data_IF_939498865499
#
_entry.id   IF_939498865499
#
_cell.length_a   1.000
_cell.length_b   1.000
_cell.length_c   1.000
_cell.angle_alpha   90.00
_cell.angle_beta   90.00
_cell.angle_gamma   90.00
#
_symmetry.space_group_name_H-M   'P 1'
#
loop_
_entity.id
_entity.type
_entity.pdbx_description
1 polymer ?
#
# COMPACT_ATOMS: atom_id res chain seq x y z
N UNK A 1 4.85 -24.64 -15.71
CA UNK A 1 3.79 -24.02 -16.10
C UNK A 1 3.07 -23.38 -17.01
N UNK A 2 2.17 -23.47 -17.54
CA UNK A 2 1.81 -22.82 -19.38
C UNK A 2 0.67 -21.43 -18.91
N UNK A 3 1.57 -20.48 -19.12
CA UNK A 3 0.79 -18.83 -19.00
C UNK A 3 -0.28 -19.46 -20.05
N UNK A 4 -1.36 -20.21 -19.72
CA UNK A 4 -2.74 -20.09 -20.72
C UNK A 4 -2.90 -18.92 -20.35
N UNK A 5 -3.40 -17.71 -21.09
CA UNK A 5 -3.61 -16.47 -21.34
C UNK A 5 -3.64 -15.17 -20.36
N UNK A 6 -2.94 -14.67 -21.56
CA UNK A 6 -2.72 -13.25 -20.87
C UNK A 6 -4.51 -12.46 -20.51
N UNK A 7 -5.50 -12.97 -20.39
CA UNK A 7 -6.22 -12.69 -19.45
C UNK A 7 -6.06 -12.16 -18.29
N UNK A 8 -5.64 -11.00 -18.62
CA UNK A 8 -5.69 -10.40 -16.63
C UNK A 8 -7.44 -10.65 -16.50
N UNK A 9 -7.49 -11.60 -15.12
CA UNK A 9 -8.73 -11.35 -14.83
C UNK A 9 -8.75 -9.67 -14.27
N UNK A 10 -10.50 -9.00 -14.76
CA UNK A 10 -10.01 -7.90 -14.50
C UNK A 10 -10.42 -8.24 -12.92
N UNK A 11 -10.36 -6.70 -12.09
CA UNK A 11 -10.37 -6.84 -10.48
C UNK A 11 -11.86 -6.53 -10.35
N UNK A 12 -12.54 -5.93 -11.11
CA UNK A 12 -14.11 -6.39 -10.38
C UNK A 12 -14.16 -7.83 -10.87
N UNK A 13 -13.90 -8.46 -11.69
CA UNK A 13 -14.29 -10.30 -11.73
C UNK A 13 -13.54 -10.70 -10.55
N UNK A 14 -12.65 -10.39 -9.92
CA UNK A 14 -12.38 -10.54 -8.62
C UNK A 14 -13.36 -10.55 -7.32
N UNK A 15 -14.07 -9.52 -7.27
CA UNK A 15 -15.08 -9.15 -6.71
C UNK A 15 -16.56 -9.75 -6.47
N UNK A 16 -16.72 -10.68 -7.93
CA UNK A 16 -17.90 -11.29 -8.06
C UNK A 16 -16.86 -13.02 -7.70
N UNK A 17 -15.80 -13.44 -7.23
CA UNK A 17 -15.41 -14.44 -6.52
C UNK A 17 -15.25 -14.19 -5.22
N UNK A 18 -16.63 -14.49 -4.57
CA UNK A 18 -16.92 -13.68 -3.00
C UNK A 18 -15.87 -15.28 -1.81
N UNK A 19 -16.08 -16.50 -2.64
CA UNK A 19 -15.03 -17.75 -2.04
C UNK A 19 -14.21 -17.71 -2.27
N UNK A 20 -13.24 -16.97 -3.45
CA UNK A 20 -11.87 -17.06 -3.28
C UNK A 20 -11.10 -15.52 -2.80
N UNK A 21 -12.31 -14.94 -2.67
CA UNK A 21 -11.15 -13.19 -1.68
C UNK A 21 -10.33 -13.24 -1.34
N UNK A 22 -10.61 -14.16 0.09
CA UNK A 22 -9.83 -14.55 0.93
C UNK A 22 -9.12 -15.44 1.12
N UNK A 23 -8.73 -16.38 -0.38
CA UNK A 23 -7.60 -17.39 -0.82
C UNK A 23 -6.67 -16.09 -1.18
N UNK A 24 -7.02 -15.47 -2.07
CA UNK A 24 -6.14 -13.80 -2.44
C UNK A 24 -5.77 -13.45 -1.26
N UNK A 25 -6.27 -12.89 -0.61
CA UNK A 25 -5.87 -12.22 1.00
C UNK A 25 -4.66 -12.96 1.14
N UNK A 26 -4.95 -14.17 1.61
CA UNK A 26 -3.91 -15.18 1.99
C UNK A 26 -2.48 -15.21 1.28
N UNK A 27 -2.65 -15.36 -0.18
CA UNK A 27 -1.80 -15.25 -1.22
C UNK A 27 -0.98 -14.04 -1.18
N UNK A 28 -1.37 -12.63 -0.95
CA UNK A 28 -1.05 -11.24 -1.48
C UNK A 28 -0.22 -11.63 0.22
N UNK A 29 -0.83 -11.85 1.22
CA UNK A 29 0.03 -11.62 2.28
C UNK A 29 1.42 -12.70 2.82
N UNK A 30 1.40 -13.70 1.79
CA UNK A 30 2.22 -14.88 1.54
C UNK A 30 3.62 -14.07 0.72
N UNK A 31 3.26 -13.47 -0.27
CA UNK A 31 4.19 -12.63 -1.39
C UNK A 31 4.92 -11.11 -0.56
N UNK A 32 4.21 -10.86 -0.18
CA UNK A 32 4.56 -9.65 0.36
C UNK A 32 5.47 -9.98 2.14
N UNK A 33 5.36 -11.03 2.48
CA UNK A 33 6.12 -12.08 3.47
C UNK A 33 7.03 -12.05 3.04
N UNK A 34 7.44 -12.49 2.02
CA UNK A 34 8.66 -12.96 1.05
C UNK A 34 9.56 -11.99 0.60
N UNK A 35 9.02 -10.73 0.36
CA UNK A 35 9.36 -9.52 -0.33
C UNK A 35 10.20 -9.10 1.33
N UNK A 36 9.16 -8.60 2.66
CA UNK A 36 9.70 -8.28 3.82
C UNK A 36 11.27 -9.36 4.42
N UNK A 37 10.81 -10.13 4.48
CA UNK A 37 11.64 -11.35 4.73
C UNK A 37 13.19 -11.17 3.87
N UNK A 38 13.17 -10.72 2.46
CA UNK A 38 14.10 -10.18 2.06
C UNK A 38 14.94 -9.05 2.19
N UNK A 39 14.23 -8.14 3.43
CA UNK A 39 14.39 -6.81 3.74
C UNK A 39 14.50 -5.86 2.57
N UNK A 40 13.33 -5.94 1.75
CA UNK A 40 12.73 -5.14 0.58
C UNK A 40 11.35 -4.58 1.01
N UNK A 41 11.37 -3.79 0.56
CA UNK A 41 9.98 -3.21 0.29
C UNK A 41 9.50 -2.87 -1.42
N UNK A 42 8.12 -3.01 -1.57
CA UNK A 42 7.50 -3.32 -2.81
C UNK A 42 7.58 -1.73 -3.31
N UNK A 43 6.51 -1.08 -2.62
CA UNK A 43 6.52 0.37 -2.50
C UNK A 43 5.24 1.01 -3.57
N UNK A 44 4.57 -0.57 -4.60
CA UNK A 44 3.91 -0.14 -5.52
C UNK A 44 2.97 -1.33 -5.50
N UNK A 45 2.68 -1.56 -4.17
CA UNK A 45 1.57 -2.74 -3.97
C UNK A 45 0.19 -2.25 -4.34
N UNK A 46 -0.56 -3.10 -5.27
CA UNK A 46 -2.04 -2.42 -5.75
C UNK A 46 -2.25 -3.54 -6.49
N UNK A 47 -3.71 -3.76 -6.98
CA UNK A 47 -4.76 -4.80 -7.94
C UNK A 47 -3.94 -4.79 -9.33
N UNK A 48 -3.35 -3.75 -9.83
CA UNK A 48 -2.78 -3.93 -11.40
C UNK A 48 -1.56 -4.88 -11.04
N UNK A 49 -0.62 -4.81 -10.21
CA UNK A 49 0.57 -5.18 -10.01
C UNK A 49 0.47 -6.97 -8.92
N UNK A 50 -0.97 -7.22 -8.84
CA UNK A 50 -1.36 -8.87 -8.91
C UNK A 50 -1.70 -9.30 -9.68
N UNK A 51 -0.59 -10.42 -10.23
CA UNK A 51 -1.01 -11.28 -11.56
C UNK A 51 -1.60 -12.78 -11.01
N UNK A 52 -2.93 -13.30 -11.91
CA UNK A 52 -3.35 -14.70 -11.56
C UNK A 52 -2.71 -15.28 -12.31
N UNK A 53 -3.04 -16.42 -11.91
CA UNK A 53 -2.45 -17.57 -12.85
C UNK A 53 -3.79 -18.96 -12.04
N UNK A 54 -4.14 -19.64 -13.48
CA UNK A 54 -5.04 -21.00 -13.72
C UNK A 54 -3.86 -21.85 -13.08
N UNK A 55 -4.52 -22.81 -11.77
CA UNK A 55 -3.34 -23.84 -11.13
C UNK A 55 -4.17 -25.01 -12.15
N UNK A 56 -3.45 -26.06 -11.65
CA UNK A 56 -3.98 -27.77 -12.35
C UNK A 56 -5.12 -27.84 -11.60
N UNK A 57 -5.81 -27.53 -11.27
CA UNK A 57 -6.94 -27.85 -10.51
C UNK A 57 -8.26 -26.68 -10.23
N UNK A 58 -8.31 -26.02 -11.38
CA UNK A 58 -9.19 -24.72 -11.51
C UNK A 58 -9.09 -23.52 -10.38
N UNK A 59 -7.69 -23.51 -9.65
CA UNK A 59 -7.81 -22.87 -8.40
C UNK A 59 -6.91 -21.53 -9.12
N UNK A 60 -6.91 -20.45 -8.86
CA UNK A 60 -6.43 -19.20 -8.66
C UNK A 60 -5.25 -19.22 -7.80
N UNK A 61 -3.86 -18.76 -8.30
CA UNK A 61 -2.92 -18.54 -7.76
C UNK A 61 -2.84 -17.13 -8.22
N UNK A 62 -2.37 -16.20 -7.01
CA UNK A 62 -2.47 -14.95 -7.40
C UNK A 62 -0.66 -14.63 -6.71
N UNK A 63 -0.39 -13.95 -7.56
CA UNK A 63 1.40 -13.27 -7.25
C UNK A 63 1.72 -11.90 -7.33
N UNK A 64 2.52 -11.45 -6.85
CA UNK A 64 2.96 -10.04 -6.46
C UNK A 64 4.17 -9.82 -7.61
N UNK A 65 3.79 -8.76 -8.60
CA UNK A 65 4.66 -8.59 -9.68
C UNK A 65 5.07 -6.94 -9.80
N UNK A 66 5.77 -6.51 -10.79
CA UNK A 66 6.26 -5.30 -11.24
C UNK A 66 7.29 -4.39 -9.65
N UNK A 67 8.31 -5.19 -9.88
CA UNK A 67 9.31 -4.82 -8.55
C UNK A 67 10.34 -3.11 -9.36
N UNK A 68 9.69 -2.83 -10.17
CA UNK A 68 10.47 -1.34 -10.76
C UNK A 68 10.52 -0.34 -9.44
N UNK A 69 9.64 -0.38 -8.80
CA UNK A 69 9.59 0.93 -7.70
C UNK A 69 10.10 0.08 -6.53
N UNK A 70 10.65 -1.38 -6.18
CA UNK A 70 11.27 -2.14 -5.31
C UNK A 70 12.35 -1.40 -4.39
N UNK A 71 12.63 -1.41 -3.62
CA UNK A 71 13.86 -1.00 -3.05
C UNK A 71 14.87 -1.91 -1.47
N UNK A 72 16.04 -2.31 -1.32
CA UNK A 72 16.28 -2.34 0.33
C UNK A 72 16.42 -1.58 1.66
N UNK A 73 15.50 -2.34 2.40
CA UNK A 73 15.71 -1.76 3.42
C UNK A 73 17.00 -1.41 4.25
N UNK A 74 18.06 -1.70 3.84
CA UNK A 74 19.54 -1.48 4.42
C UNK A 74 20.16 -0.99 3.31
N UNK A 75 19.88 -0.01 2.22
CA UNK A 75 20.45 0.40 1.28
C UNK A 75 21.54 2.04 1.90
N UNK A 76 22.60 2.21 2.47
CA UNK A 76 23.30 3.00 3.05
C UNK A 76 23.64 3.96 2.12
N UNK A 77 23.21 3.43 0.50
CA UNK A 77 23.67 4.32 -0.54
C UNK A 77 22.81 6.07 -0.65
N UNK A 78 23.00 7.08 -0.19
CA UNK A 78 21.99 8.31 0.32
C UNK A 78 20.79 8.60 -0.15
N UNK A 79 20.16 7.03 -0.66
CA UNK A 79 18.84 7.26 -1.11
C UNK A 79 17.83 5.78 -1.09
N UNK A 80 18.01 5.84 0.24
CA UNK A 80 17.35 4.75 1.30
C UNK A 80 15.73 5.00 1.28
N UNK A 81 14.57 4.87 1.35
CA UNK A 81 12.95 5.18 1.48
C UNK A 81 12.93 6.26 1.93
N UNK A 82 13.26 7.30 0.58
CA UNK A 82 13.42 8.78 0.88
C UNK A 82 12.61 9.93 -0.71
N UNK A 83 12.41 8.93 -1.15
CA UNK A 83 12.07 8.74 -2.78
C UNK A 83 10.54 8.46 -2.81
N UNK A 84 9.35 9.62 -3.62
CA UNK A 84 7.96 9.06 -3.58
C UNK A 84 8.24 8.09 -5.31
N UNK A 85 7.28 7.17 -4.55
CA UNK A 85 7.24 6.19 -5.83
C UNK A 85 6.30 5.79 -5.36
N UNK A 86 5.33 4.78 -6.77
CA UNK A 86 4.18 3.96 -6.50
C UNK A 86 2.98 5.17 -7.36
N UNK A 87 1.93 3.91 -6.94
CA UNK A 87 0.53 4.73 -7.63
C UNK A 87 0.24 5.40 -5.91
N UNK A 88 -0.47 7.39 -6.32
CA UNK A 88 -1.22 7.89 -5.47
C UNK A 88 -2.27 7.61 -4.43
N UNK A 89 -2.98 6.66 -5.54
CA UNK A 89 -4.22 5.90 -4.55
C UNK A 89 -4.03 4.99 -3.46
N UNK A 90 -2.66 4.04 -3.76
CA UNK A 90 -2.62 2.73 -2.52
C UNK A 90 -0.91 3.84 -1.82
N UNK A 91 -0.26 4.74 -1.77
CA UNK A 91 0.49 5.64 -1.12
C UNK A 91 0.07 5.94 0.08
N UNK A 92 0.80 5.44 0.85
CA UNK A 92 0.96 5.51 2.85
C UNK A 92 1.30 6.51 2.83
N UNK A 93 0.19 7.59 3.83
CA UNK A 93 0.67 8.81 4.05
C UNK A 93 2.29 9.03 4.59
N UNK A 94 3.08 8.09 5.45
CA UNK A 94 4.34 8.03 5.89
C UNK A 94 5.61 8.77 4.73
N UNK A 95 4.79 7.86 3.58
CA UNK A 95 5.75 8.39 2.03
C UNK A 95 5.87 9.64 1.59
N UNK A 96 4.78 10.72 2.98
CA UNK A 96 5.21 11.98 2.28
C UNK A 96 5.28 12.61 3.75
N UNK A 97 6.04 12.03 4.54
CA UNK A 97 6.45 12.64 5.92
C UNK A 97 7.68 13.77 5.63
N UNK A 98 8.14 15.03 5.97
CA UNK A 98 9.43 15.45 6.62
C UNK A 98 9.42 16.21 8.09
N UNK A 99 10.96 16.11 8.52
CA UNK A 99 10.83 17.01 9.37
C UNK A 99 11.18 18.65 8.93
N UNK A 100 10.24 19.86 9.54
CA UNK A 100 10.53 21.05 9.01
C UNK A 100 11.20 22.13 9.53
N UNK A 101 12.04 22.97 9.64
CA UNK A 101 12.40 23.72 10.37
C UNK A 101 11.27 24.88 11.19
N UNK A 102 11.90 25.92 12.27
CA UNK A 102 10.91 26.72 13.12
C UNK A 102 10.02 27.88 12.07
N UNK A 103 10.43 27.88 10.37
CA UNK A 103 10.01 28.59 9.79
C UNK A 103 9.35 27.83 9.16
N UNK A 104 9.24 26.59 9.38
CA UNK A 104 7.93 25.36 8.66
C UNK A 104 8.72 25.12 6.89
N UNK A 105 10.26 25.39 6.87
CA UNK A 105 10.86 24.86 5.66
C UNK A 105 11.23 23.05 5.84
N UNK A 106 11.25 22.63 4.85
CA UNK A 106 11.39 21.03 4.42
C UNK A 106 13.18 20.78 4.72
N UNK A 107 13.09 20.68 6.13
CA UNK A 107 14.94 20.10 6.42
C UNK A 107 15.22 18.60 5.66
N UNK A 108 14.27 17.80 6.08
CA UNK A 108 15.01 16.15 5.74
C UNK A 108 13.65 15.29 5.60
N UNK A 109 13.85 14.45 4.70
CA UNK A 109 12.35 13.59 4.07
C UNK A 109 12.76 12.71 5.96
N UNK A 110 11.55 11.68 6.33
CA UNK A 110 11.23 11.34 7.08
C UNK A 110 11.45 9.24 6.48
N UNK A 111 12.54 8.96 7.15
CA UNK A 111 12.36 7.28 6.71
C UNK A 111 10.80 6.71 6.71
N UNK A 112 10.46 5.93 5.92
CA UNK A 112 9.49 5.05 5.40
C UNK A 112 10.10 3.62 5.98
N UNK A 113 9.40 2.75 6.17
CA UNK A 113 9.14 1.56 6.71
C UNK A 113 8.82 0.68 5.36
N UNK A 114 8.55 -0.79 5.77
CA UNK A 114 7.68 -1.88 4.81
C UNK A 114 6.21 -1.64 5.34
N UNK A 115 5.89 -1.03 6.34
CA UNK A 115 4.53 -0.21 7.05
C UNK A 115 3.92 0.59 5.91
N UNK A 116 4.47 0.47 4.53
CA UNK A 116 4.27 1.50 3.40
C UNK A 116 3.50 0.49 2.63
N UNK A 117 4.19 -0.85 2.18
CA UNK A 117 3.38 -1.99 1.91
C UNK A 117 1.80 -2.60 2.54
N UNK A 118 1.89 -2.52 3.57
CA UNK A 118 1.16 -2.93 4.62
C UNK A 118 -0.44 -1.51 4.47
N UNK A 119 0.22 -0.34 4.35
CA UNK A 119 -0.97 0.32 4.15
C UNK A 119 -1.74 0.57 2.61
N UNK A 120 -0.76 -0.07 1.93
CA UNK A 120 -1.08 0.14 0.37
C UNK A 120 -2.03 -1.66 -0.15
N UNK A 121 -1.52 -2.62 1.04
CA UNK A 121 -2.29 -3.73 1.47
C UNK A 121 -3.75 -3.57 1.50
N UNK A 122 -3.94 -2.61 2.74
CA UNK A 122 -5.31 -2.38 3.15
C UNK A 122 -5.82 -1.56 2.29
N UNK A 123 -5.83 -0.98 1.50
CA UNK A 123 -6.24 0.26 0.34
C UNK A 123 -6.78 -1.18 -0.64
N UNK A 124 -5.83 -1.45 -1.10
CA UNK A 124 -6.73 -2.56 -1.95
C UNK A 124 -7.43 -3.52 -1.50
N UNK A 125 -7.23 -4.36 0.25
CA UNK A 125 -8.44 -4.68 0.62
C UNK A 125 -9.90 -3.80 0.92
N UNK A 126 -10.18 -3.04 1.26
CA UNK A 126 -11.10 -1.90 1.28
C UNK A 126 -11.64 -1.74 -0.50
N UNK A 127 -10.90 -1.69 -1.31
CA UNK A 127 -11.15 -1.55 -2.55
C UNK A 127 -11.54 -2.95 -3.15
N UNK A 128 -11.11 -4.26 -2.50
CA UNK A 128 -11.85 -5.71 -3.26
C UNK A 128 -12.92 -6.04 -2.67
N UNK A 129 -13.40 -5.24 -1.23
CA UNK A 129 -14.72 -5.46 -0.66
C UNK A 129 -15.83 -4.58 -0.28
N UNK A 130 -15.20 -3.53 -0.82
CA UNK A 130 -16.46 -2.30 -1.18
C UNK A 130 -16.33 -1.98 -2.65
N UNK A 131 -15.88 -2.20 -4.04
CA UNK A 131 -15.91 -1.38 -4.95
C UNK A 131 -15.16 0.14 -4.94
N UNK A 132 -14.82 0.55 -3.51
CA UNK A 132 -14.55 1.62 -3.97
C UNK A 132 -12.90 2.36 -3.08
N UNK A 133 -12.47 3.38 -3.16
CA UNK A 133 -11.35 3.51 -2.97
C UNK A 133 -11.57 4.29 -1.23
N UNK A 134 -10.83 3.94 -0.13
CA UNK A 134 -11.21 4.36 1.18
C UNK A 134 -10.58 6.18 1.11
N UNK A 135 -9.93 6.72 0.45
CA UNK A 135 -9.55 7.86 0.46
C UNK A 135 -9.17 8.49 -1.04
N UNK A 136 -10.84 9.56 -1.21
CA UNK A 136 -10.70 10.20 -2.05
C UNK A 136 -9.83 11.56 -2.08
N UNK A 137 -8.45 11.94 -3.16
CA UNK A 137 -7.43 13.19 -2.75
C UNK A 137 -8.28 14.09 -3.06
N UNK A 138 -9.46 14.15 -3.59
CA UNK A 138 -10.43 15.52 -3.54
C UNK A 138 -10.69 16.23 -2.18
N UNK A 139 -10.98 15.37 -1.43
CA UNK A 139 -11.71 15.28 -0.05
C UNK A 139 -10.45 15.52 0.83
N UNK A 140 -9.47 14.97 0.72
CA UNK A 140 -8.36 15.65 1.64
C UNK A 140 -7.84 17.32 1.04
N UNK A 141 -8.26 17.55 0.29
CA UNK A 141 -7.82 19.08 0.19
C UNK A 141 -8.47 20.58 0.94
N UNK A 142 -9.83 19.69 0.20
CA UNK A 142 -10.91 20.76 1.12
C UNK A 142 -11.20 19.81 2.80
N UNK A 143 -11.44 19.35 3.35
CA UNK A 143 -10.66 19.05 4.70
C UNK A 143 -9.77 19.86 5.66
N UNK A 144 -8.78 19.63 4.98
CA UNK A 144 -7.57 20.79 5.27
C UNK A 144 -8.36 21.95 4.60
N UNK A 145 -8.32 22.74 3.82
CA UNK A 145 -9.05 24.05 3.46
C UNK A 145 -10.11 24.71 4.68
N UNK A 146 -10.89 23.81 4.57
CA UNK A 146 -11.90 24.03 6.27
C UNK A 146 -10.90 23.80 7.55
N UNK A 147 -10.00 23.42 7.75
CA UNK A 147 -9.10 23.87 8.73
C UNK A 147 -8.03 24.88 9.10
N UNK A 148 -8.06 25.70 7.73
CA UNK A 148 -7.13 26.89 7.15
C UNK A 148 -8.00 27.93 6.69
N UNK A 149 -8.57 28.95 7.85
CA UNK A 149 -8.77 29.96 7.63
C UNK A 149 -7.41 30.54 8.16
N UNK A 150 -6.00 30.68 6.87
CA UNK A 150 -5.08 30.67 6.57
C UNK A 150 -4.31 30.26 5.92
N UNK A 151 -4.49 29.69 4.68
CA UNK A 151 -3.77 29.53 3.33
C UNK A 151 -3.62 30.52 2.56
N UNK A 152 -2.66 31.93 2.98
CA UNK A 152 -2.54 32.05 2.38
C UNK A 152 -1.32 31.82 1.15
N UNK A 153 -1.96 31.76 -0.33
CA UNK A 153 -1.30 31.89 -1.39
C UNK A 153 -0.23 31.86 -1.90
N UNK A 154 0.80 32.40 -0.80
CA UNK A 154 2.30 32.87 -0.96
C UNK A 154 3.16 31.29 -0.23
N UNK A 155 2.45 30.51 0.00
CA UNK A 155 3.16 29.06 -0.11
C UNK A 155 2.60 28.16 -1.36
N UNK A 156 1.76 27.95 -1.99
CA UNK A 156 1.77 27.54 -3.43
C UNK A 156 2.65 28.13 -4.33
N UNK A 157 2.67 29.72 -3.97
CA UNK A 157 3.54 30.56 -5.18
C UNK A 157 4.89 30.58 -4.88
N UNK A 158 5.16 30.23 -3.70
CA UNK A 158 6.91 30.04 -3.40
C UNK A 158 7.79 29.87 -4.50
N UNK A 159 8.57 30.06 -4.80
CA UNK A 159 9.32 30.07 -6.00
C UNK A 159 10.26 29.10 -5.89
N UNK A 160 10.47 28.15 -7.03
CA UNK A 160 11.44 26.67 -7.15
C UNK A 160 12.45 26.56 -6.33
N UNK A 161 13.15 27.57 -6.87
CA UNK A 161 14.63 28.10 -6.71
C UNK A 161 14.54 28.51 -4.94
N UNK A 162 13.57 28.28 -3.88
CA UNK A 162 13.52 28.64 -2.29
C UNK A 162 13.28 26.67 -1.89
N UNK A 163 13.32 25.85 -2.54
CA UNK A 163 12.65 24.63 -2.68
C UNK A 163 14.15 23.63 -1.66
N UNK A 164 14.13 22.65 -1.05
CA UNK A 164 15.58 21.92 -1.11
C UNK A 164 15.65 21.42 -2.52
N UNK A 165 16.24 21.22 -3.07
CA UNK A 165 16.80 20.45 -4.72
C UNK A 165 15.97 18.98 -4.32
N UNK A 166 15.74 18.49 -3.72
CA UNK A 166 15.19 17.27 -3.41
C UNK A 166 13.67 17.37 -3.65
N UNK A 167 13.18 18.23 -3.61
CA UNK A 167 11.83 18.28 -3.54
C UNK A 167 11.49 19.13 -4.97
N UNK A 168 12.66 19.12 -5.91
CA UNK A 168 11.81 19.18 -7.27
C UNK A 168 11.65 18.13 -8.09
N UNK A 169 12.12 16.99 -7.61
CA UNK A 169 11.62 15.69 -8.16
C UNK A 169 10.06 15.57 -7.46
N UNK A 170 9.89 16.38 -7.09
CA UNK A 170 8.20 16.17 -7.30
C UNK A 170 7.55 17.53 -7.73
N UNK A 171 7.96 18.01 -8.63
CA UNK A 171 8.15 19.17 -9.70
C UNK A 171 6.74 19.15 -10.28
N UNK A 172 6.42 17.81 -11.08
CA UNK A 172 4.95 17.62 -12.33
C UNK A 172 4.33 16.50 -11.49
N UNK A 173 4.10 16.84 -10.17
CA UNK A 173 3.12 15.44 -9.24
C UNK A 173 1.77 17.14 -8.29
N UNK A 174 1.29 17.46 -9.14
CA UNK A 174 0.26 18.65 -7.93
C UNK A 174 -0.06 18.13 -6.87
N UNK A 175 -0.28 16.43 -6.77
CA UNK A 175 -0.96 15.86 -5.27
C UNK A 175 0.09 15.80 -4.20
N UNK A 176 1.52 15.14 -4.70
CA UNK A 176 2.41 15.01 -3.87
C UNK A 176 3.11 16.62 -3.39
N UNK A 177 3.08 17.51 -4.39
CA UNK A 177 3.12 18.80 -3.69
C UNK A 177 1.92 19.74 -2.35
N UNK A 178 1.27 19.27 -2.79
CA UNK A 178 0.17 19.59 -2.31
C UNK A 178 0.39 18.81 -0.78
N UNK A 179 0.55 17.42 -0.31
CA UNK A 179 0.90 16.79 0.67
C UNK A 179 2.43 16.71 1.36
N UNK A 180 3.06 17.37 0.60
CA UNK A 180 4.12 17.68 1.75
C UNK A 180 4.62 19.14 1.51
N UNK A 181 3.52 19.94 1.70
CA UNK A 181 3.42 21.52 1.72
C UNK A 181 2.35 21.09 3.21
N UNK A 182 1.71 20.36 3.65
CA UNK A 182 0.82 19.75 4.56
C UNK A 182 1.84 19.46 5.38
N UNK A 183 1.64 20.05 7.17
CA UNK A 183 2.26 19.69 8.03
C UNK A 183 2.31 18.00 8.32
N UNK A 184 2.74 17.48 9.18
CA UNK A 184 2.58 16.27 9.66
C UNK A 184 1.43 15.83 10.45
N UNK A 185 0.72 16.84 10.85
CA UNK A 185 -0.41 17.01 12.22
C UNK A 185 -1.95 17.28 10.93
N UNK A 186 -1.50 18.19 9.84
CA UNK A 186 -2.30 18.01 8.91
C UNK A 186 -2.92 16.25 7.64
N UNK A 187 -1.50 16.07 7.54
CA UNK A 187 -1.49 14.74 7.19
C UNK A 187 -1.95 13.82 8.39
N UNK A 188 -1.73 13.84 9.51
CA UNK A 188 -2.57 12.85 10.30
C UNK A 188 -4.03 13.22 10.04
N UNK A 189 -4.13 14.37 10.47
CA UNK A 189 -5.92 15.02 10.47
C UNK A 189 -6.80 14.25 8.79
N UNK A 190 -5.76 14.18 7.85
CA UNK A 190 -6.35 13.60 6.54
C UNK A 190 -6.58 12.45 6.40
N UNK A 191 -6.28 11.72 7.07
CA UNK A 191 -5.72 9.90 7.54
C UNK A 191 -6.04 9.45 8.74
N UNK A 192 -6.76 10.38 9.79
CA UNK A 192 -6.79 9.72 10.39
C UNK A 192 -7.42 8.47 10.91
N UNK A 193 -8.24 8.25 10.39
CA UNK A 193 -9.68 7.91 10.46
C UNK A 193 -9.90 7.00 9.13
N UNK A 194 -9.92 5.02 9.22
CA UNK A 194 -10.29 4.68 8.05
C UNK A 194 -11.85 4.86 7.69
N UNK A 195 -12.00 4.78 6.60
CA UNK A 195 -13.61 5.22 6.40
C UNK A 195 -14.30 3.77 6.65
N UNK A 196 -15.91 4.52 7.09
CA UNK A 196 -16.40 3.50 7.31
C UNK A 196 -16.96 2.33 6.30
N UNK A 197 -16.80 1.27 6.64
CA UNK A 197 -16.69 0.35 5.72
C UNK A 197 -17.97 -0.67 6.46
N UNK A 198 -18.86 -1.21 4.85
CA UNK A 198 -20.48 -1.88 5.19
C UNK A 198 -20.69 -2.76 6.24
N UNK A 199 -21.38 -3.08 6.93
CA UNK A 199 -21.80 -3.88 7.48
C UNK A 199 -21.27 -5.47 6.86
N UNK A 200 -21.77 -5.91 5.45
CA UNK A 200 -21.63 -6.84 4.55
C UNK A 200 -20.50 -7.26 4.76
N UNK A 201 -19.42 -6.70 4.56
CA UNK A 201 -18.03 -6.59 5.07
C UNK A 201 -17.50 -8.05 6.24
N UNK A 202 -17.36 -9.08 5.77
CA UNK A 202 -17.24 -9.99 7.14
C UNK A 202 -16.83 -9.18 8.54
N UNK A 203 -16.59 -9.00 9.53
CA UNK A 203 -16.07 -8.62 10.59
C UNK A 203 -14.65 -8.44 10.85
N UNK A 204 -13.92 -9.75 10.59
CA UNK A 204 -12.60 -10.11 10.67
C UNK A 204 -11.96 -9.33 9.63
N UNK A 205 -12.18 -9.36 8.25
CA UNK A 205 -12.28 -8.23 7.14
C UNK A 205 -12.16 -7.41 7.76
N UNK A 206 -13.27 -6.52 7.83
CA UNK A 206 -12.75 -5.15 8.52
C UNK A 206 -12.00 -4.74 9.42
N UNK A 207 -11.56 -5.84 10.45
CA UNK A 207 -10.73 -5.29 11.72
C UNK A 207 -9.22 -5.26 10.71
N UNK A 208 -9.15 -6.53 9.82
CA UNK A 208 -7.65 -5.93 9.03
C UNK A 208 -7.57 -5.08 7.95
N UNK A 209 -8.69 -4.42 7.76
CA UNK A 209 -9.00 -3.16 6.93
C UNK A 209 -8.10 -1.96 8.17
N UNK A 210 -9.16 -1.72 8.85
CA UNK A 210 -8.98 -1.18 9.71
C UNK A 210 -7.26 -0.83 10.53
N UNK A 211 -7.17 -2.04 11.38
CA UNK A 211 -5.84 -2.26 11.59
C UNK A 211 -4.45 -2.16 10.36
N UNK A 212 -4.75 -2.26 8.93
CA UNK A 212 -3.88 -2.11 7.57
C UNK A 212 -3.68 -0.32 7.71
N UNK A 213 -5.30 0.38 7.89
CA UNK A 213 -4.92 1.67 7.57
C UNK A 213 -5.23 2.83 8.58
N UNK A 214 -4.44 1.53 9.95
CA UNK A 214 -3.69 2.65 11.04
C UNK A 214 -3.02 3.36 10.39
N UNK A 215 -3.21 4.97 10.78
CA UNK A 215 -2.24 5.99 10.27
C UNK A 215 -0.89 5.77 11.10
N UNK A 216 -0.74 6.05 12.13
CA UNK A 216 0.58 5.73 12.60
C UNK A 216 1.64 4.31 12.85
N UNK A 217 2.57 4.17 11.28
CA UNK A 217 3.21 3.47 11.30
C UNK A 217 3.83 2.75 11.63
N UNK A 218 3.71 3.04 13.28
CA UNK A 218 4.85 1.95 14.41
C UNK A 218 3.52 1.29 15.10
N UNK A 219 2.23 1.64 14.61
CA UNK A 219 0.78 0.88 15.31
C UNK A 219 0.40 -0.34 14.25
N UNK A 220 1.06 0.33 12.55
CA UNK A 220 0.19 -0.55 11.97
C UNK A 220 1.03 -2.13 12.00
N UNK A 221 0.17 -3.22 11.97
CA UNK A 221 0.72 -4.57 12.21
C UNK A 221 1.76 -4.63 11.08
N UNK A 222 2.66 -5.56 11.34
CA UNK A 222 3.59 -6.24 10.45
C UNK A 222 2.65 -7.51 9.37
N UNK A 223 3.59 -7.93 8.53
CA UNK A 223 2.76 -9.12 7.45
C UNK A 223 2.42 -9.43 8.17
N UNK A 224 4.07 -10.27 8.68
CA UNK A 224 4.12 -11.71 9.95
C UNK A 224 2.72 -11.23 10.61
N UNK A 225 2.69 -10.70 11.47
CA UNK A 225 1.53 -10.48 12.47
C UNK A 225 0.13 -10.73 12.20
N UNK A 226 -0.03 -10.17 10.66
CA UNK A 226 -0.72 -10.60 9.78
C UNK A 226 -1.58 -11.80 9.72
N UNK A 227 -0.26 -12.74 9.07
CA UNK A 227 -0.24 -13.75 8.72
C UNK A 227 -0.68 -14.59 9.82
N UNK A 228 -0.62 -13.98 11.37
CA UNK A 228 -0.39 -15.06 12.25
C UNK A 228 -2.32 -14.85 12.80
N UNK A 229 -2.94 -14.20 12.10
CA UNK A 229 -4.09 -13.70 12.52
C UNK A 229 -5.26 -15.29 11.95
N UNK A 230 -6.03 -15.90 12.86
CA UNK A 230 -6.13 -17.35 13.02
C UNK A 230 -7.41 -17.74 11.80
N UNK A 231 -7.86 -16.94 10.98
CA UNK A 231 -8.81 -16.86 9.76
C UNK A 231 -7.73 -16.91 8.31
N UNK A 232 -6.48 -16.15 8.31
CA UNK A 232 -5.38 -16.33 7.19
C UNK A 232 -4.52 -17.11 7.73
N UNK A 233 -3.97 -17.75 8.71
CA UNK A 233 -3.37 -18.80 9.20
C UNK A 233 -4.05 -20.08 8.16
N UNK A 234 -5.12 -20.48 8.98
CA UNK A 234 -6.14 -21.36 8.53
C UNK A 234 -5.94 -21.84 7.41
N UNK A 235 -5.84 -20.78 6.26
CA UNK A 235 -6.33 -20.74 4.78
C UNK A 235 -4.98 -20.91 4.30
N UNK A 236 -3.63 -20.37 5.09
CA UNK A 236 -2.57 -20.45 4.45
C UNK A 236 -1.55 -21.92 4.88
N UNK A 237 -1.88 -22.37 5.90
CA UNK A 237 -1.77 -23.77 6.63
C UNK A 237 -2.31 -24.78 5.53
N UNK A 238 -3.58 -24.56 4.74
CA UNK A 238 -4.38 -25.64 3.89
C UNK A 238 -3.67 -25.44 2.38
N UNK A 239 -3.63 -24.19 1.97
CA UNK A 239 -2.46 -23.63 1.04
C UNK A 239 -1.11 -24.54 0.95
N UNK A 240 -0.09 -24.39 2.01
CA UNK A 240 0.77 -24.94 2.13
C UNK A 240 1.10 -26.75 2.35
N UNK A 241 0.05 -27.02 3.02
CA UNK A 241 -0.20 -28.35 2.82
C UNK A 241 -0.92 -28.91 1.75
N UNK A 242 -1.12 -28.84 0.90
CA UNK A 242 -1.66 -28.83 -0.51
C UNK A 242 0.09 -28.95 -1.11
N UNK A 243 0.99 -28.03 -1.13
CA UNK A 243 2.31 -27.61 -1.64
C UNK A 243 3.16 -29.23 -1.25
N UNK A 244 3.35 -29.46 -0.21
CA UNK A 244 3.74 -30.36 0.44
C UNK A 244 3.16 -31.80 -0.04
N UNK A 245 2.24 -32.14 -0.49
CA UNK A 245 1.37 -33.60 -0.68
C UNK A 245 1.60 -33.70 -2.40
N UNK A 246 1.22 -32.59 -3.10
CA UNK A 246 1.09 -32.45 -4.47
C UNK A 246 2.56 -31.62 -5.21
N UNK A 247 3.38 -31.25 -4.87
CA UNK A 247 4.61 -30.83 -5.04
C UNK A 247 3.97 -29.25 -4.68
N UNK A 248 5.16 -28.15 -5.58
CA UNK A 248 4.95 -26.74 -5.74
C UNK A 248 3.57 -26.37 -6.48
N UNK A 249 2.71 -25.91 -6.01
CA UNK A 249 1.48 -25.13 -6.60
C UNK A 249 1.62 -24.15 -6.75
N UNK A 250 2.70 -23.45 -5.61
CA UNK A 250 2.55 -21.57 -5.55
C UNK A 250 4.54 -21.73 -6.16
N UNK A 251 4.85 -21.28 -6.84
CA UNK A 251 6.71 -20.83 -6.92
C UNK A 251 6.67 -19.42 -5.93
N UNK A 252 6.69 -19.87 -4.87
CA UNK A 252 6.97 -18.65 -4.03
C UNK A 252 6.83 -17.23 -4.69
N UNK A 253 5.09 -17.17 -3.88
CA UNK A 253 4.82 -15.38 -4.13
C UNK A 253 4.85 -14.28 -4.54
N UNK A 254 5.82 -14.36 -6.05
CA UNK A 254 6.87 -13.05 -6.35
C UNK A 254 7.14 -13.80 -7.99
N UNK A 255 7.19 -13.20 -8.90
CA UNK A 255 7.23 -12.54 -10.18
C UNK A 255 8.37 -11.77 -10.18
N UNK A 256 9.59 -12.24 -10.55
CA UNK A 256 10.99 -11.55 -10.82
C UNK A 256 11.00 -11.80 -11.99
N UNK A 257 10.84 -10.56 -12.95
CA UNK A 257 11.51 -10.38 -14.25
C UNK A 257 12.44 -11.04 -14.32
#
# INVERSE_FOLDING_TARGET
>A
MRVLGSEKLNWTELQELRDQQLKFVAQMCLGLAEIHDKDQIHRDFKPLNILLFKGSNDQFISKIGDFDSSRNFNSNAGSGPNSLYGTKEYMSPDMYRWKRNQNGDLIKKIPYTSAVDVWAFGVTLYQLYTGYMPFEFKNLISQSSEASVGFSDAHLNAPLSRRPSRCQQYSQDEHAKILITLSNDEISRAFFKCPTIPDAVPFAIRKLIEDCLEWDPDQRPSIFKILSKPFIYGIVHKITLKEQIYGPIIGYGIIMK
#
